data_IF_822086622888
#
_entry.id   IF_822086622888
#
_cell.length_a   1.000
_cell.length_b   1.000
_cell.length_c   1.000
_cell.angle_alpha   90.00
_cell.angle_beta   90.00
_cell.angle_gamma   90.00
#
_symmetry.space_group_name_H-M   'P 1'
#
loop_
_entity.id
_entity.type
_entity.pdbx_description
1 polymer ?
#
# COMPACT_ATOMS: atom_id res chain seq x y z
N UNK A 1 -52.09 32.08 27.19
CA UNK A 1 -52.28 30.82 28.04
C UNK A 1 -51.47 29.64 27.12
N UNK A 2 -50.19 30.11 27.08
CA UNK A 2 -48.91 28.99 26.43
C UNK A 2 -49.10 27.47 26.46
N UNK A 3 -48.47 26.98 25.68
CA UNK A 3 -48.66 25.83 25.84
C UNK A 3 -47.22 25.17 24.66
N UNK A 4 -45.99 25.29 25.14
CA UNK A 4 -44.40 24.67 24.80
C UNK A 4 -44.57 23.48 24.76
N UNK A 5 -44.47 22.92 23.03
CA UNK A 5 -44.48 21.08 23.52
C UNK A 5 -42.85 21.35 22.63
N UNK A 6 -42.16 20.99 23.81
CA UNK A 6 -40.81 20.60 23.74
C UNK A 6 -40.45 18.57 22.79
N UNK A 7 -39.45 18.82 21.76
CA UNK A 7 -38.92 17.34 21.14
C UNK A 7 -38.06 17.78 21.25
N UNK A 8 -36.95 17.12 22.10
CA UNK A 8 -35.69 16.73 22.53
C UNK A 8 -35.52 15.47 21.54
N UNK A 9 -34.89 16.02 20.48
CA UNK A 9 -33.91 14.55 19.43
C UNK A 9 -32.88 14.38 20.14
N UNK A 10 -32.34 12.96 20.42
CA UNK A 10 -31.46 12.37 21.11
C UNK A 10 -30.62 12.25 20.11
N UNK A 11 -29.48 12.50 20.37
CA UNK A 11 -28.55 11.90 18.88
C UNK A 11 -27.23 11.62 19.88
N UNK A 12 -26.84 10.44 20.26
CA UNK A 12 -25.96 10.04 21.03
C UNK A 12 -24.57 9.92 19.79
N UNK A 13 -23.87 10.68 19.99
CA UNK A 13 -22.37 10.91 19.57
C UNK A 13 -21.42 10.45 20.70
N UNK A 14 -21.18 9.16 20.56
CA UNK A 14 -20.42 8.06 21.49
C UNK A 14 -18.91 9.44 21.56
N UNK A 15 -18.64 10.05 22.43
CA UNK A 15 -17.46 10.20 22.14
C UNK A 15 -16.33 9.31 23.32
N UNK A 16 -15.41 8.86 22.40
CA UNK A 16 -14.41 8.02 23.36
C UNK A 16 -13.48 9.67 24.03
N UNK A 17 -13.06 9.89 24.95
CA UNK A 17 -12.34 10.46 25.88
C UNK A 17 -11.59 9.86 26.32
N UNK A 18 -10.10 10.06 25.58
CA UNK A 18 -9.06 9.04 27.05
C UNK A 18 -9.05 9.68 28.34
N UNK A 19 -9.43 9.52 28.89
CA UNK A 19 -8.95 9.28 30.44
C UNK A 19 -7.61 9.38 31.16
N UNK A 20 -6.81 10.50 31.40
CA UNK A 20 -5.62 10.68 32.29
C UNK A 20 -5.17 9.02 33.44
N UNK A 21 -4.32 8.41 33.40
CA UNK A 21 -4.07 8.24 34.57
C UNK A 21 -2.51 8.64 34.89
N UNK A 22 -2.71 9.78 35.49
CA UNK A 22 -1.08 9.90 36.69
C UNK A 22 -1.04 8.72 37.78
N UNK A 23 0.20 8.93 38.06
CA UNK A 23 0.86 8.20 39.52
C UNK A 23 1.63 6.96 39.12
N UNK A 24 2.87 6.88 39.31
CA UNK A 24 3.66 7.92 40.43
C UNK A 24 5.10 7.17 40.09
N UNK A 25 5.97 8.06 40.58
CA UNK A 25 7.65 7.74 40.65
C UNK A 25 8.16 6.55 41.41
N UNK A 26 9.14 6.35 40.50
CA UNK A 26 10.64 5.64 41.65
C UNK A 26 11.87 6.00 41.00
N UNK A 27 12.50 6.84 41.20
CA UNK A 27 13.87 7.31 40.83
C UNK A 27 15.01 5.98 41.37
N UNK A 28 16.47 6.47 40.54
CA UNK A 28 17.55 5.54 40.92
C UNK A 28 18.27 5.20 41.95
N UNK A 29 18.70 4.14 41.70
CA UNK A 29 20.23 4.12 42.79
C UNK A 29 20.89 3.23 42.45
N UNK A 30 22.44 3.49 42.76
CA UNK A 30 23.77 3.70 41.56
C UNK A 30 24.85 2.49 42.35
N UNK A 31 26.34 2.28 41.43
CA UNK A 31 27.08 2.19 41.71
C UNK A 31 27.38 0.62 42.42
N UNK A 32 28.23 -0.20 41.76
CA UNK A 32 29.68 -0.42 42.05
C UNK A 32 30.42 -0.99 41.51
N UNK A 33 32.06 -0.92 41.16
CA UNK A 33 32.90 -0.26 40.90
C UNK A 33 33.25 -1.87 40.64
N UNK A 34 34.85 -2.07 40.10
CA UNK A 34 35.90 -2.48 40.13
C UNK A 34 36.62 -4.21 39.77
N UNK A 35 37.48 -3.90 38.87
CA UNK A 35 38.73 -4.91 39.45
C UNK A 35 38.75 -6.72 38.83
N UNK A 36 39.02 -7.18 37.57
CA UNK A 36 40.51 -7.44 37.99
C UNK A 36 41.08 -7.87 36.52
N UNK A 37 42.15 -7.24 36.23
CA UNK A 37 43.39 -7.45 35.43
C UNK A 37 43.47 -9.36 35.32
N UNK A 38 44.20 -9.60 34.38
CA UNK A 38 45.65 -10.08 33.79
C UNK A 38 45.95 -11.23 32.96
N UNK A 39 46.76 -10.96 32.18
CA UNK A 39 47.72 -12.22 31.64
C UNK A 39 47.37 -13.18 30.15
N UNK A 40 47.79 -12.05 29.05
CA UNK A 40 49.16 -12.66 28.06
C UNK A 40 48.54 -13.66 27.62
N UNK A 41 48.77 -13.85 26.43
CA UNK A 41 49.48 -14.54 25.55
C UNK A 41 49.75 -14.30 24.13
N UNK A 42 51.22 -14.00 24.02
CA UNK A 42 52.18 -13.67 22.41
C UNK A 42 51.88 -14.56 21.61
N UNK A 43 51.28 -14.01 20.37
CA UNK A 43 51.17 -14.30 19.36
C UNK A 43 51.68 -13.67 17.98
N UNK A 44 52.64 -14.68 17.50
CA UNK A 44 53.56 -13.96 16.66
C UNK A 44 52.98 -13.39 15.37
N UNK A 45 53.62 -12.23 14.78
CA UNK A 45 53.15 -11.72 13.70
C UNK A 45 53.64 -11.86 12.63
N UNK A 46 53.93 -12.41 11.75
CA UNK A 46 54.40 -12.79 10.00
C UNK A 46 54.03 -11.60 9.40
N UNK A 47 54.88 -11.17 8.69
CA UNK A 47 54.19 -10.13 7.60
C UNK A 47 53.81 -11.19 6.16
N UNK A 48 52.96 -11.32 6.08
CA UNK A 48 52.15 -11.65 4.35
C UNK A 48 52.14 -11.19 3.64
N UNK A 49 53.45 -10.74 2.94
CA UNK A 49 53.85 -9.85 1.79
C UNK A 49 52.29 -10.46 0.49
N UNK A 50 51.29 -9.45 0.85
CA UNK A 50 50.36 -9.74 -0.90
C UNK A 50 50.92 -8.63 -1.69
N UNK A 51 51.32 -9.48 -2.85
CA UNK A 51 51.31 -8.53 -4.03
C UNK A 51 50.20 -8.62 -4.87
N UNK A 52 49.81 -6.88 -4.80
CA UNK A 52 49.21 -5.95 -5.52
C UNK A 52 49.28 -6.04 -6.86
N UNK A 53 48.51 -6.88 -7.44
CA UNK A 53 48.17 -6.59 -8.95
C UNK A 53 47.12 -5.84 -9.26
N UNK A 54 47.64 -4.42 -10.03
CA UNK A 54 46.72 -3.14 -10.57
C UNK A 54 45.55 -4.18 -11.36
N UNK A 55 44.31 -4.27 -10.29
CA UNK A 55 43.25 -4.57 -11.27
C UNK A 55 42.74 -3.21 -11.51
N UNK A 56 42.98 -3.32 -13.44
CA UNK A 56 42.68 -2.04 -14.14
C UNK A 56 41.26 -1.99 -14.55
N UNK A 57 41.20 -0.16 -14.61
CA UNK A 57 40.08 0.76 -14.86
C UNK A 57 38.75 0.12 -15.45
N UNK A 58 38.51 -1.04 -14.89
CA UNK A 58 37.32 -1.46 -15.85
C UNK A 58 35.82 -1.42 -14.83
N UNK A 59 36.26 -1.16 -13.43
CA UNK A 59 35.35 -1.54 -12.33
C UNK A 59 34.10 -0.09 -12.66
N UNK A 60 34.62 0.37 -12.98
CA UNK A 60 33.65 1.96 -13.05
C UNK A 60 32.57 2.03 -14.11
N UNK A 61 33.18 1.08 -15.29
CA UNK A 61 32.12 0.32 -16.40
C UNK A 61 31.24 -0.42 -15.24
N UNK A 62 31.75 -1.18 -14.73
CA UNK A 62 30.57 -2.36 -14.47
C UNK A 62 29.97 -1.59 -13.27
N UNK A 63 29.85 -0.81 -12.57
CA UNK A 63 28.77 0.16 -12.01
C UNK A 63 28.08 0.77 -12.66
N UNK A 64 28.43 1.47 -13.24
CA UNK A 64 27.87 2.73 -14.38
C UNK A 64 26.54 1.62 -15.18
N UNK A 65 27.02 0.56 -15.75
CA UNK A 65 26.45 -0.50 -16.65
C UNK A 65 25.10 -1.17 -15.60
N UNK A 66 25.21 -1.27 -14.57
CA UNK A 66 24.44 -1.65 -13.12
C UNK A 66 23.17 -0.78 -12.97
N UNK A 67 24.24 0.58 -12.77
CA UNK A 67 23.35 1.73 -12.69
C UNK A 67 22.05 2.27 -13.74
N UNK A 68 22.32 2.40 -15.00
CA UNK A 68 21.53 1.98 -16.16
C UNK A 68 20.41 1.47 -16.40
N UNK A 69 21.02 0.15 -15.78
CA UNK A 69 20.31 -1.03 -15.66
C UNK A 69 19.54 -1.13 -14.45
N UNK A 70 19.02 -0.69 -13.50
CA UNK A 70 18.33 -0.28 -12.44
C UNK A 70 17.62 0.91 -12.81
N UNK A 71 18.08 1.72 -13.56
CA UNK A 71 17.07 3.07 -13.96
C UNK A 71 16.29 2.69 -14.90
N UNK A 72 16.28 1.46 -15.60
CA UNK A 72 15.75 0.71 -16.78
C UNK A 72 14.65 -0.14 -16.45
N UNK A 73 14.68 -0.83 -15.45
CA UNK A 73 14.16 -1.72 -14.92
C UNK A 73 12.83 -0.87 -13.84
N UNK A 74 13.86 0.05 -13.08
CA UNK A 74 12.97 1.17 -12.47
C UNK A 74 11.91 2.06 -13.42
N UNK A 75 12.51 2.26 -14.29
CA UNK A 75 11.48 2.86 -15.29
C UNK A 75 10.96 2.29 -16.40
N UNK A 76 10.87 1.28 -15.88
CA UNK A 76 9.79 0.18 -17.36
C UNK A 76 9.02 -0.22 -16.24
N UNK A 77 8.86 -0.60 -15.70
CA UNK A 77 8.19 -0.59 -13.96
C UNK A 77 7.59 0.35 -13.91
N UNK A 78 8.23 1.94 -13.79
CA UNK A 78 7.67 3.30 -13.21
C UNK A 78 6.68 3.65 -14.22
N UNK A 79 7.29 3.14 -16.12
CA UNK A 79 6.62 3.61 -17.11
C UNK A 79 5.72 2.64 -18.16
N UNK A 80 5.53 1.48 -17.98
CA UNK A 80 4.45 0.74 -17.77
C UNK A 80 3.32 1.39 -16.85
N UNK A 81 3.53 2.13 -16.01
CA UNK A 81 2.95 2.82 -14.77
C UNK A 81 3.07 4.47 -15.94
N UNK A 82 3.42 5.21 -16.10
CA UNK A 82 4.11 6.25 -16.90
C UNK A 82 3.30 6.27 -18.02
N UNK A 83 3.13 5.34 -18.99
CA UNK A 83 2.33 5.70 -20.57
C UNK A 83 1.17 5.47 -19.51
N UNK A 84 -0.30 5.34 -18.42
CA UNK A 84 -0.62 5.95 -17.50
C UNK A 84 -0.03 7.48 -16.63
N UNK A 85 0.75 7.75 -17.51
CA UNK A 85 0.81 8.98 -16.93
C UNK A 85 -0.50 9.63 -17.64
N UNK A 86 -0.89 10.35 -16.24
CA UNK A 86 -2.32 11.09 -16.14
C UNK A 86 -1.88 12.33 -16.90
N UNK A 87 -2.35 11.80 -18.42
CA UNK A 87 -2.21 13.17 -19.60
C UNK A 87 -2.66 14.28 -18.70
N UNK A 88 -2.01 15.44 -18.91
CA UNK A 88 -1.99 16.51 -18.11
C UNK A 88 -2.98 17.23 -19.47
N UNK A 89 -4.54 16.03 -20.38
CA UNK A 89 -5.63 16.54 -20.17
C UNK A 89 -6.27 17.27 -18.52
N UNK A 90 -5.79 18.81 -18.71
CA UNK A 90 -6.18 18.99 -17.88
C UNK A 90 -7.75 18.26 -16.91
N UNK A 91 -6.97 18.05 -15.57
CA UNK A 91 -7.74 17.89 -14.40
C UNK A 91 -8.50 19.53 -14.23
N UNK A 92 -9.19 19.79 -14.95
CA UNK A 92 -10.76 20.96 -14.82
C UNK A 92 -11.09 19.50 -13.75
N UNK A 93 -11.30 20.21 -12.61
CA UNK A 93 -12.55 19.41 -11.53
C UNK A 93 -13.62 19.89 -11.85
N UNK A 94 -13.56 20.75 -12.73
CA UNK A 94 -14.71 21.40 -13.65
C UNK A 94 -15.36 20.75 -14.75
N UNK A 95 -15.78 19.43 -14.65
CA UNK A 95 -16.27 18.45 -15.01
C UNK A 95 -17.54 17.86 -14.75
N UNK A 96 -18.48 18.86 -14.38
CA UNK A 96 -20.20 18.97 -14.30
C UNK A 96 -19.99 17.19 -13.94
N UNK A 97 -20.88 16.71 -13.29
CA UNK A 97 -20.63 14.82 -12.95
C UNK A 97 -21.36 14.79 -13.60
N UNK A 98 -21.84 14.43 -14.93
CA UNK A 98 -22.27 14.14 -15.93
C UNK A 98 -22.57 12.68 -15.62
N UNK A 99 -23.45 12.26 -15.14
CA UNK A 99 -24.05 10.73 -14.97
C UNK A 99 -22.96 10.20 -15.99
N UNK A 100 -22.81 8.68 -16.34
CA UNK A 100 -22.23 7.91 -17.20
C UNK A 100 -23.26 7.40 -17.58
N UNK A 101 -23.20 7.74 -19.23
CA UNK A 101 -23.88 7.47 -19.82
C UNK A 101 -24.11 5.90 -20.57
N UNK A 102 -25.61 6.14 -20.20
CA UNK A 102 -26.61 5.09 -19.99
C UNK A 102 -26.83 4.28 -21.80
N UNK A 103 -26.76 4.75 -22.60
CA UNK A 103 -27.32 4.24 -23.45
C UNK A 103 -26.12 3.06 -24.26
N UNK A 104 -26.41 1.83 -25.20
CA UNK A 104 -26.18 0.43 -25.93
C UNK A 104 -24.83 0.69 -25.33
N UNK A 105 -24.15 1.78 -26.25
CA UNK A 105 -22.89 1.88 -26.70
C UNK A 105 -22.10 1.77 -25.77
N UNK A 106 -22.68 2.76 -24.77
CA UNK A 106 -21.73 3.32 -23.83
C UNK A 106 -21.59 1.96 -22.36
N UNK A 107 -23.09 1.20 -22.79
CA UNK A 107 -23.21 -0.09 -21.56
C UNK A 107 -22.02 -0.74 -22.40
N UNK A 108 -21.95 -1.45 -23.59
CA UNK A 108 -21.53 -2.51 -24.20
C UNK A 108 -19.93 -1.97 -23.94
N UNK A 109 -19.40 -0.44 -23.90
CA UNK A 109 -18.15 -0.40 -23.73
C UNK A 109 -17.65 -0.46 -22.03
N UNK A 110 -18.89 -0.55 -21.25
CA UNK A 110 -18.54 -0.46 -19.98
C UNK A 110 -18.30 -2.12 -19.65
N UNK A 111 -18.67 -3.23 -20.35
CA UNK A 111 -18.65 -4.44 -20.05
C UNK A 111 -17.04 -4.73 -20.75
N UNK A 112 -17.12 -4.10 -21.56
CA UNK A 112 -15.49 -4.34 -22.44
C UNK A 112 -14.55 -3.67 -21.58
N UNK A 113 -14.93 -2.70 -21.12
CA UNK A 113 -13.77 -2.36 -20.03
C UNK A 113 -13.85 -3.12 -19.13
N UNK A 114 -14.91 -4.16 -18.11
CA UNK A 114 -15.11 -4.60 -17.08
C UNK A 114 -14.28 -6.42 -17.74
N UNK A 115 -13.88 -6.98 -19.19
CA UNK A 115 -13.85 -7.80 -19.54
C UNK A 115 -12.25 -7.91 -19.46
N UNK A 116 -12.17 -6.61 -20.11
CA UNK A 116 -10.17 -6.19 -19.84
C UNK A 116 -9.97 -6.32 -18.33
N UNK A 117 -10.57 -5.45 -17.77
CA UNK A 117 -9.85 -5.56 -16.39
C UNK A 117 -9.99 -7.11 -15.56
N UNK A 118 -10.99 -7.62 -15.62
CA UNK A 118 -10.88 -9.01 -15.28
C UNK A 118 -10.42 -10.02 -15.60
N UNK A 119 -9.74 -10.00 -17.04
CA UNK A 119 -8.91 -10.87 -17.62
C UNK A 119 -7.47 -10.43 -17.06
N UNK A 120 -7.09 -9.11 -16.97
CA UNK A 120 -5.94 -8.44 -16.51
C UNK A 120 -5.41 -9.36 -15.36
N UNK A 121 -6.03 -8.95 -14.38
CA UNK A 121 -6.49 -9.41 -13.02
C UNK A 121 -6.23 -10.97 -12.78
N UNK A 122 -6.95 -11.62 -13.73
CA UNK A 122 -6.99 -13.31 -14.11
C UNK A 122 -5.18 -13.51 -14.17
N UNK A 123 -4.46 -13.57 -15.03
CA UNK A 123 -3.46 -13.24 -15.90
C UNK A 123 -2.40 -12.69 -14.46
N UNK A 124 -2.51 -11.39 -13.95
CA UNK A 124 -1.42 -10.93 -13.80
C UNK A 124 -1.49 -12.18 -12.11
N UNK A 125 -2.52 -12.49 -11.37
CA UNK A 125 -2.82 -13.57 -10.37
C UNK A 125 -1.73 -15.31 -11.15
N UNK A 126 -2.50 -15.65 -11.71
CA UNK A 126 -1.48 -16.62 -12.53
C UNK A 126 -0.43 -16.28 -12.76
N UNK A 127 0.14 -15.41 -13.00
CA UNK A 127 1.80 -14.74 -13.12
C UNK A 127 2.35 -14.87 -12.00
N UNK A 128 1.63 -14.29 -10.91
CA UNK A 128 2.50 -14.11 -9.53
C UNK A 128 3.16 -15.26 -8.73
N UNK A 129 3.94 -15.16 -8.26
CA UNK A 129 4.91 -16.18 -7.31
C UNK A 129 4.03 -16.21 -6.16
N UNK A 130 4.25 -17.42 -5.38
CA UNK A 130 3.48 -17.73 -4.55
C UNK A 130 3.86 -16.98 -3.00
N UNK A 131 5.01 -16.48 -3.25
CA UNK A 131 5.13 -15.13 -1.39
C UNK A 131 3.99 -13.94 -2.06
N UNK A 132 4.02 -13.99 -3.32
CA UNK A 132 3.37 -12.85 -3.76
C UNK A 132 1.61 -13.00 -3.15
N UNK A 133 1.51 -14.33 -3.79
CA UNK A 133 -0.29 -14.85 -3.86
C UNK A 133 -0.51 -14.50 -2.21
N UNK A 134 0.58 -15.03 -1.72
CA UNK A 134 0.36 -15.56 0.07
C UNK A 134 -0.06 -14.00 0.88
N UNK A 135 0.81 -13.60 0.43
CA UNK A 135 1.03 -11.91 0.81
C UNK A 135 -0.59 -10.91 0.38
N UNK A 136 -0.64 -11.44 -0.51
CA UNK A 136 -1.74 -10.58 -1.26
C UNK A 136 -3.21 -11.63 -0.33
N UNK A 137 -3.19 -12.59 -0.11
CA UNK A 137 -3.97 -13.27 0.78
C UNK A 137 -3.95 -12.80 2.19
N UNK A 138 -3.20 -12.17 3.04
CA UNK A 138 -2.97 -12.39 4.44
C UNK A 138 -3.76 -10.56 4.27
N UNK A 139 -3.01 -9.73 3.28
CA UNK A 139 -3.15 -8.08 3.53
C UNK A 139 -4.66 -7.56 2.72
N UNK A 140 -4.95 -8.44 1.52
CA UNK A 140 -5.90 -8.05 0.88
C UNK A 140 -6.83 -8.50 0.15
N UNK A 141 -6.98 -9.66 1.27
CA UNK A 141 -8.02 -10.55 1.08
C UNK A 141 -9.02 -10.86 2.64
N UNK A 142 -10.45 -11.18 2.71
CA UNK A 142 -10.95 -11.15 3.62
C UNK A 142 -10.45 -11.86 4.77
N UNK A 143 -10.01 -12.14 6.16
CA UNK A 143 -9.62 -13.32 6.75
C UNK A 143 -9.98 -15.07 6.36
N UNK A 144 -9.89 -16.15 6.83
CA UNK A 144 -10.94 -17.47 7.24
C UNK A 144 -12.20 -17.26 8.43
N UNK A 145 -13.06 -17.66 8.38
CA UNK A 145 -13.99 -17.55 9.49
C UNK A 145 -13.32 -18.65 10.54
N UNK A 146 -13.16 -18.15 11.79
CA UNK A 146 -13.04 -18.73 13.04
C UNK A 146 -11.78 -20.41 12.93
N UNK A 147 -10.13 -19.46 12.33
CA UNK A 147 -9.48 -20.57 12.41
C UNK A 147 -9.22 -21.35 10.94
N UNK A 148 -10.81 -21.25 10.33
CA UNK A 148 -10.56 -22.05 9.00
C UNK A 148 -9.27 -22.08 8.32
N UNK A 149 -8.80 -22.98 7.52
CA UNK A 149 -7.34 -22.66 6.53
C UNK A 149 -7.83 -21.46 5.66
N UNK A 150 -6.65 -21.22 5.26
CA UNK A 150 -7.11 -19.81 4.22
C UNK A 150 -8.14 -20.59 2.89
N UNK A 151 -8.58 -19.42 2.29
CA UNK A 151 -9.52 -20.26 1.06
C UNK A 151 -8.59 -20.11 -0.28
N UNK A 152 -8.87 -21.58 -0.57
CA UNK A 152 -7.83 -22.10 -1.50
C UNK A 152 -7.98 -21.07 -3.28
N UNK A 153 -8.97 -19.89 -3.24
CA UNK A 153 -8.49 -19.12 -4.43
C UNK A 153 -9.47 -17.52 -3.61
N UNK A 154 -8.52 -17.06 -3.08
CA UNK A 154 -8.90 -15.49 -3.20
C UNK A 154 -9.72 -14.27 -3.44
N UNK A 155 -9.89 -14.71 -5.11
CA UNK A 155 -10.25 -14.02 -5.99
C UNK A 155 -11.95 -14.62 -6.73
N UNK A 156 -12.29 -16.02 -6.21
CA UNK A 156 -13.17 -17.04 -6.36
C UNK A 156 -14.87 -16.16 -6.18
N UNK A 157 -14.84 -15.28 -5.46
CA UNK A 157 -15.92 -14.39 -5.35
C UNK A 157 -15.91 -13.68 -6.52
N UNK A 158 -14.96 -12.73 -6.52
CA UNK A 158 -14.84 -11.71 -7.50
C UNK A 158 -14.99 -12.45 -8.95
N UNK A 159 -14.43 -13.53 -9.50
CA UNK A 159 -14.65 -14.32 -10.72
C UNK A 159 -16.40 -14.84 -10.78
N UNK A 160 -16.66 -14.91 -10.00
CA UNK A 160 -18.17 -15.67 -9.96
C UNK A 160 -19.15 -14.48 -9.80
N UNK A 161 -18.63 -13.35 -9.33
CA UNK A 161 -19.69 -11.87 -9.70
C UNK A 161 -19.39 -11.64 -11.35
N UNK A 162 -18.38 -11.50 -11.81
CA UNK A 162 -17.65 -11.17 -13.04
C UNK A 162 -18.96 -11.98 -14.27
N UNK A 163 -18.47 -13.09 -14.00
CA UNK A 163 -19.14 -13.99 -14.75
C UNK A 163 -20.62 -13.72 -14.65
N UNK A 164 -21.21 -13.98 -13.56
CA UNK A 164 -22.76 -13.33 -13.55
C UNK A 164 -23.22 -12.03 -14.15
N UNK A 165 -22.07 -11.09 -14.40
CA UNK A 165 -22.61 -9.96 -14.88
C UNK A 165 -22.78 -10.37 -16.17
N UNK A 166 -21.37 -10.66 -16.49
CA UNK A 166 -21.52 -11.15 -18.36
C UNK A 166 -22.67 -12.04 -18.80
N UNK A 167 -23.29 -12.92 -18.23
CA UNK A 167 -24.31 -13.41 -18.45
C UNK A 167 -25.64 -13.07 -18.33
N UNK A 168 -25.57 -11.24 -17.33
CA UNK A 168 -26.98 -10.70 -17.67
C UNK A 168 -27.12 -10.31 -18.87
N UNK A 169 -28.59 -9.80 -19.48
CA UNK A 169 -29.13 -9.28 -20.33
C UNK A 169 -28.62 -8.04 -19.80
N UNK A 170 -28.58 -6.98 -20.93
CA UNK A 170 -28.58 -5.79 -20.04
C UNK A 170 -30.05 -5.01 -20.34
N UNK A 171 -30.48 -4.57 -19.35
CA UNK A 171 -31.52 -4.23 -19.06
C UNK A 171 -32.31 -2.45 -20.68
N UNK A 172 -33.68 -2.82 -20.84
CA UNK A 172 -33.61 -2.08 -22.07
C UNK A 172 -33.85 -0.80 -21.69
N UNK A 173 -34.01 -0.10 -22.71
CA UNK A 173 -33.65 1.54 -22.79
C UNK A 173 -34.80 1.90 -22.18
N UNK A 174 -36.15 1.20 -21.93
CA UNK A 174 -37.22 1.89 -21.06
C UNK A 174 -37.21 1.84 -19.72
N UNK A 175 -36.45 1.04 -19.57
CA UNK A 175 -35.98 0.70 -17.96
C UNK A 175 -34.80 1.46 -17.30
N UNK A 176 -35.08 3.06 -17.02
CA UNK A 176 -33.50 3.96 -17.05
C UNK A 176 -32.83 2.78 -15.77
N UNK A 177 -33.49 3.18 -14.65
CA UNK A 177 -33.27 2.55 -13.35
C UNK A 177 -32.36 1.31 -13.08
N UNK A 178 -33.15 0.42 -13.96
CA UNK A 178 -32.12 -1.17 -13.83
C UNK A 178 -30.93 -1.30 -14.85
N UNK A 179 -30.57 0.17 -16.04
CA UNK A 179 -29.77 -0.05 -16.43
C UNK A 179 -28.74 1.44 -15.78
N UNK A 180 -29.13 1.82 -15.00
CA UNK A 180 -28.27 2.68 -13.65
C UNK A 180 -27.49 1.53 -13.04
N UNK A 181 -28.30 1.07 -12.34
CA UNK A 181 -28.07 -0.22 -11.14
C UNK A 181 -27.16 -1.02 -12.03
N UNK A 182 -26.92 -1.34 -13.07
CA UNK A 182 -26.44 -2.65 -14.37
C UNK A 182 -25.19 -1.98 -14.25
N UNK A 183 -25.19 -0.40 -14.52
CA UNK A 183 -23.88 0.36 -14.83
C UNK A 183 -23.18 0.51 -13.75
N UNK A 184 -23.83 0.92 -12.48
CA UNK A 184 -23.41 0.95 -11.31
C UNK A 184 -22.35 -0.62 -10.72
N UNK A 185 -22.86 -1.55 -10.99
CA UNK A 185 -22.15 -3.08 -10.80
C UNK A 185 -21.56 -3.22 -11.94
N UNK A 186 -21.34 -2.92 -12.74
CA UNK A 186 -20.02 -3.20 -13.59
C UNK A 186 -19.19 -2.42 -13.43
N UNK A 187 -18.85 -0.88 -13.18
CA UNK A 187 -18.13 -0.13 -12.59
C UNK A 187 -17.37 -1.12 -11.45
N UNK A 188 -18.53 -1.30 -10.65
CA UNK A 188 -18.01 -1.46 -8.78
C UNK A 188 -16.78 -2.58 -9.44
N UNK A 189 -17.33 -4.17 -10.36
CA UNK A 189 -16.67 -4.92 -10.31
C UNK A 189 -15.14 -4.56 -11.38
N UNK A 190 -14.98 -3.69 -12.16
CA UNK A 190 -14.66 -3.07 -12.69
C UNK A 190 -13.01 -2.58 -12.10
N UNK A 191 -13.56 -1.86 -10.83
CA UNK A 191 -12.89 -1.40 -9.47
C UNK A 191 -12.16 -2.51 -8.89
N UNK A 192 -12.93 -3.01 -8.59
CA UNK A 192 -12.51 -4.35 -7.72
C UNK A 192 -11.43 -5.15 -8.63
N UNK A 193 -11.56 -5.36 -9.75
CA UNK A 193 -10.75 -6.08 -11.07
C UNK A 193 -9.55 -5.04 -10.80
N UNK A 194 -9.53 -3.79 -11.39
CA UNK A 194 -7.81 -3.24 -11.37
C UNK A 194 -7.69 -3.28 -10.09
N UNK A 195 -8.25 -3.03 -9.04
CA UNK A 195 -7.37 -2.50 -7.82
C UNK A 195 -6.69 -4.62 -6.85
N UNK A 196 -7.22 -5.58 -7.61
CA UNK A 196 -6.64 -6.50 -7.28
C UNK A 196 -5.49 -6.62 -8.09
N UNK A 197 -5.42 -6.08 -9.53
CA UNK A 197 -4.55 -6.10 -10.15
C UNK A 197 -3.13 -5.44 -9.58
N UNK A 198 -3.56 -4.28 -9.06
CA UNK A 198 -2.90 -3.23 -8.63
C UNK A 198 -2.34 -3.41 -7.07
N UNK A 199 -2.70 -4.09 -6.46
CA UNK A 199 -2.20 -4.99 -5.22
C UNK A 199 -1.49 -6.35 -5.45
N UNK A 200 -1.67 -6.85 -6.81
CA UNK A 200 -0.65 -7.85 -6.74
C UNK A 200 0.81 -7.33 -7.23
N UNK A 201 0.48 -6.35 -8.21
CA UNK A 201 1.54 -5.43 -8.47
C UNK A 201 2.45 -4.87 -8.21
N UNK A 202 2.23 -4.64 -6.72
CA UNK A 202 2.35 -3.61 -5.65
C UNK A 202 3.20 -4.85 -4.89
N UNK A 203 2.75 -6.05 -4.38
CA UNK A 203 3.32 -6.95 -3.55
C UNK A 203 4.51 -7.74 -4.30
N UNK A 204 4.20 -7.58 -6.17
CA UNK A 204 5.97 -8.00 -7.04
C UNK A 204 6.79 -7.53 -6.56
N UNK A 205 6.15 -6.01 -6.69
CA UNK A 205 7.75 -5.28 -6.27
C UNK A 205 8.19 -5.16 -5.21
N UNK A 206 7.11 -5.43 -4.04
CA UNK A 206 8.23 -5.63 -2.34
C UNK A 206 8.92 -7.57 -2.65
N UNK A 207 8.27 -7.87 -2.99
CA UNK A 207 9.16 -9.50 -2.73
C UNK A 207 10.31 -9.26 -3.53
N UNK A 208 10.32 -8.66 -4.48
CA UNK A 208 11.61 -8.02 -6.08
C UNK A 208 12.40 -7.44 -5.11
N UNK A 209 12.05 -6.44 -4.11
CA UNK A 209 13.41 -5.49 -3.26
C UNK A 209 13.54 -6.59 -2.05
N UNK A 210 12.63 -7.35 -1.69
CA UNK A 210 13.38 -8.26 -0.41
C UNK A 210 14.36 -9.22 -0.87
N UNK A 211 13.96 -9.67 -2.13
CA UNK A 211 14.59 -10.98 -2.64
C UNK A 211 16.23 -10.22 -3.07
N UNK A 212 16.59 -8.92 -3.68
CA UNK A 212 17.59 -8.45 -4.51
C UNK A 212 18.44 -7.77 -3.03
N UNK A 213 17.72 -7.54 -2.30
CA UNK A 213 18.16 -6.39 -1.21
C UNK A 213 17.92 -6.68 0.08
N UNK A 214 17.82 -7.49 0.50
CA UNK A 214 17.44 -8.06 1.98
C UNK A 214 16.59 -7.27 2.58
N UNK A 215 15.52 -6.52 1.92
CA UNK A 215 15.02 -5.19 2.54
C UNK A 215 13.54 -5.81 2.86
N UNK A 216 14.11 -5.44 4.49
CA UNK A 216 12.12 -6.41 4.95
C UNK A 216 11.25 -6.15 4.63
N UNK A 217 10.57 -6.87 4.49
CA UNK A 217 8.59 -6.76 4.19
C UNK A 217 8.06 -6.39 4.94
N UNK A 218 6.84 -5.23 4.90
CA UNK A 218 5.59 -5.28 5.71
C UNK A 218 4.98 -6.23 5.81
N UNK A 219 4.81 -7.23 4.52
CA UNK A 219 4.54 -8.34 4.55
C UNK A 219 4.66 -9.88 4.65
N UNK A 220 5.89 -9.60 5.51
CA UNK A 220 6.42 -10.86 5.35
C UNK A 220 6.29 -11.69 7.13
N UNK A 221 5.26 -12.84 6.84
CA UNK A 221 5.36 -14.14 7.95
C UNK A 221 6.79 -14.48 8.02
N UNK A 222 7.28 -13.66 9.11
CA UNK A 222 8.84 -13.86 9.58
C UNK A 222 9.29 -15.68 9.31
N UNK A 223 9.91 -15.39 8.44
CA UNK A 223 11.25 -16.51 8.14
C UNK A 223 11.77 -15.91 9.15
N UNK A 224 12.72 -16.60 10.33
CA UNK A 224 13.69 -16.33 10.65
C UNK A 224 14.98 -15.70 10.06
N UNK A 225 15.16 -14.52 10.58
CA UNK A 225 16.37 -14.03 9.98
C UNK A 225 17.89 -14.53 9.36
N UNK A 226 18.00 -15.17 8.45
CA UNK A 226 18.80 -16.06 7.66
C UNK A 226 20.35 -15.37 8.86
N UNK A 227 20.25 -16.88 9.39
CA UNK A 227 21.68 -16.70 10.73
C UNK A 227 22.95 -16.09 9.23
N UNK A 228 23.26 -15.34 9.38
CA UNK A 228 24.18 -15.00 8.25
C UNK A 228 25.26 -15.72 8.49
N UNK A 229 25.48 -17.06 7.61
CA UNK A 229 26.83 -17.09 7.45
C UNK A 229 27.64 -16.25 6.93
N UNK A 230 28.79 -16.68 8.56
CA UNK A 230 30.14 -15.24 8.22
C UNK A 230 31.19 -15.98 7.25
N UNK A 231 30.82 -15.88 6.00
CA UNK A 231 31.26 -16.00 4.76
C UNK A 231 31.69 -14.63 4.24
N UNK A 232 32.82 -14.36 4.16
CA UNK A 232 33.72 -13.45 3.49
C UNK A 232 33.43 -13.16 2.47
N UNK A 233 32.91 -13.25 1.59
CA UNK A 233 32.70 -13.26 0.54
C UNK A 233 32.87 -11.85 -0.19
N UNK A 234 34.58 -11.03 -0.12
CA UNK A 234 35.07 -10.13 -0.51
C UNK A 234 33.75 -9.18 -1.41
N UNK A 235 33.05 -8.78 -0.45
CA UNK A 235 31.77 -7.71 -0.63
C UNK A 235 33.01 -6.11 -1.32
N UNK A 236 32.83 -6.11 -2.58
CA UNK A 236 33.48 -4.90 -3.45
C UNK A 236 33.28 -4.04 -2.74
N UNK A 237 34.42 -3.12 -2.39
CA UNK A 237 34.08 -1.75 -1.61
C UNK A 237 33.22 -0.97 -2.28
N UNK A 238 32.15 -1.24 -0.42
CA UNK A 238 30.78 -0.37 -1.04
C UNK A 238 31.13 0.88 -1.63
N UNK A 239 30.89 1.35 -3.20
CA UNK A 239 31.36 2.82 -3.10
C UNK A 239 30.19 3.34 -2.24
N UNK A 240 30.65 4.72 -1.40
CA UNK A 240 29.52 5.14 -0.48
C UNK A 240 28.84 5.95 -0.99
N UNK A 241 27.63 6.14 -0.83
CA UNK A 241 26.64 7.19 -1.12
C UNK A 241 26.53 8.37 -0.69
N UNK A 242 26.52 9.54 -1.88
CA UNK A 242 26.91 11.07 -1.10
C UNK A 242 25.05 11.43 -0.57
N UNK A 243 24.89 12.70 -0.03
CA UNK A 243 23.64 13.31 0.48
C UNK A 243 22.33 13.52 -0.60
N UNK A 244 23.52 13.96 -1.66
CA UNK A 244 22.66 14.70 -2.73
C UNK A 244 22.35 13.81 -3.88
N UNK A 245 23.71 11.98 -4.00
CA UNK A 245 23.36 11.17 -5.00
C UNK A 245 21.87 10.02 -4.16
N UNK A 246 21.89 10.15 -2.67
CA UNK A 246 20.50 9.99 -1.79
C UNK A 246 19.29 11.15 -2.16
N UNK A 247 19.33 11.81 -2.40
CA UNK A 247 18.11 12.58 -2.37
C UNK A 247 17.79 12.92 -4.34
N UNK A 248 18.66 12.74 -5.25
CA UNK A 248 18.79 12.86 -6.36
C UNK A 248 18.31 11.24 -6.76
N UNK A 249 18.38 9.91 -6.26
CA UNK A 249 17.40 8.62 -5.94
C UNK A 249 15.97 8.80 -6.12
N UNK A 250 15.93 9.77 -5.52
CA UNK A 250 14.23 10.08 -4.86
C UNK A 250 13.82 11.51 -5.65
N UNK A 251 14.46 11.65 -6.81
CA UNK A 251 13.89 12.94 -7.98
C UNK A 251 14.39 14.17 -6.97
N UNK A 252 14.96 14.47 -5.92
CA UNK A 252 14.85 15.31 -5.03
C UNK A 252 16.20 16.29 -4.79
N UNK A 253 16.14 17.84 -4.74
CA UNK A 253 17.33 18.09 -4.90
C UNK A 253 18.32 18.64 -3.36
N UNK A 254 19.53 19.04 -3.57
CA UNK A 254 19.82 19.38 -1.91
C UNK A 254 21.43 18.44 -1.51
N UNK A 255 21.48 18.44 -0.25
CA UNK A 255 22.90 17.92 0.65
C UNK A 255 23.85 18.52 0.22
N UNK A 256 24.39 19.27 1.18
CA UNK A 256 25.61 19.95 0.77
C UNK A 256 26.43 18.96 1.63
N UNK A 257 26.33 17.90 2.20
CA UNK A 257 27.15 17.13 2.76
C UNK A 257 28.06 16.12 2.01
N UNK A 258 29.67 16.32 1.77
CA UNK A 258 30.33 15.39 1.23
C UNK A 258 30.58 14.11 1.84
N UNK A 259 30.40 13.84 3.21
CA UNK A 259 30.53 12.90 3.60
C UNK A 259 30.20 11.67 2.87
N UNK A 260 30.65 10.31 2.53
CA UNK A 260 29.88 8.92 1.58
C UNK A 260 29.53 8.07 3.35
N UNK A 261 28.60 8.04 2.86
CA UNK A 261 27.70 6.71 3.68
C UNK A 261 27.95 5.38 3.27
N UNK A 262 27.87 4.29 3.76
CA UNK A 262 28.25 2.87 3.25
C UNK A 262 26.75 2.94 2.37
N UNK A 263 27.27 2.24 1.05
CA UNK A 263 26.53 2.23 0.02
C UNK A 263 25.30 1.40 0.21
N UNK A 264 25.67 0.30 1.05
CA UNK A 264 24.65 -0.77 1.05
C UNK A 264 23.46 0.10 2.10
N UNK A 265 23.76 0.04 3.02
CA UNK A 265 23.17 1.08 4.51
C UNK A 265 21.76 2.22 3.55
N UNK A 266 22.90 2.85 2.56
CA UNK A 266 22.07 4.04 1.93
C UNK A 266 20.79 3.42 1.09
N UNK A 267 21.34 2.64 0.16
CA UNK A 267 20.48 1.85 -0.68
C UNK A 267 19.39 1.51 -0.17
N UNK A 268 19.40 0.51 0.95
CA UNK A 268 18.62 -0.03 2.14
C UNK A 268 17.46 0.94 2.41
N UNK A 269 18.00 2.41 3.01
CA UNK A 269 17.17 3.26 3.12
C UNK A 269 16.26 4.00 1.74
N UNK A 270 17.09 4.35 0.64
CA UNK A 270 15.86 4.25 -0.94
C UNK A 270 15.15 3.33 -0.87
N UNK A 271 15.57 2.03 -0.53
CA UNK A 271 14.09 1.06 -1.13
C UNK A 271 12.95 1.06 0.11
N UNK A 272 13.51 1.06 1.88
CA UNK A 272 12.40 1.13 2.31
C UNK A 272 11.28 2.71 2.25
N UNK A 273 12.04 3.71 1.72
CA UNK A 273 11.29 4.66 1.24
C UNK A 273 10.28 5.06 0.04
N UNK A 274 11.07 3.84 -0.71
CA UNK A 274 10.55 3.38 -2.04
C UNK A 274 9.26 2.61 -1.65
N UNK A 275 9.12 1.62 -0.74
CA UNK A 275 8.11 0.94 0.01
C UNK A 275 7.07 1.89 0.49
N UNK A 276 7.12 2.55 1.27
CA UNK A 276 6.53 4.00 1.44
C UNK A 276 5.79 4.34 0.62
N UNK A 277 6.59 5.18 -0.31
CA UNK A 277 6.18 5.97 -1.22
C UNK A 277 5.31 5.07 -2.31
N UNK A 278 5.38 3.94 -2.98
CA UNK A 278 4.68 2.73 -3.55
C UNK A 278 3.41 2.41 -3.07
N UNK A 279 3.63 2.21 -1.64
CA UNK A 279 2.12 2.06 -1.17
C UNK A 279 1.14 2.98 -1.17
N UNK A 280 1.45 4.10 -0.37
CA UNK A 280 1.03 5.33 -0.82
C UNK A 280 0.32 5.68 -2.01
N UNK A 281 0.98 5.67 -2.85
CA UNK A 281 0.63 5.81 -4.61
C UNK A 281 -0.42 4.61 -4.41
N UNK A 282 -0.51 3.32 -4.46
CA UNK A 282 -0.93 2.17 -4.77
C UNK A 282 -2.75 2.42 -3.92
N UNK A 283 -2.73 3.01 -2.88
CA UNK A 283 -3.51 3.59 -1.95
C UNK A 283 -4.86 4.59 -2.60
N UNK A 284 -3.77 5.23 -2.95
CA UNK A 284 -4.66 6.54 -3.83
C UNK A 284 -4.61 6.18 -5.23
N UNK A 285 -4.56 5.43 -5.85
CA UNK A 285 -4.61 4.79 -7.52
C UNK A 285 -5.97 3.85 -6.61
N UNK A 286 -6.02 3.02 -5.65
CA UNK A 286 -7.21 2.05 -5.18
C UNK A 286 -8.92 2.88 -5.28
N UNK A 287 -8.03 4.00 -4.18
CA UNK A 287 -9.25 5.26 -3.79
C UNK A 287 -9.80 5.91 -5.22
N UNK A 288 -8.96 6.03 -5.93
CA UNK A 288 -9.61 6.50 -7.31
C UNK A 288 -10.50 5.73 -7.98
N UNK A 289 -10.03 4.53 -8.12
CA UNK A 289 -10.52 3.48 -8.88
C UNK A 289 -12.21 3.78 -8.27
N UNK A 290 -12.40 3.45 -7.16
CA UNK A 290 -13.48 3.60 -6.26
C UNK A 290 -14.00 4.84 -6.77
N UNK A 291 -13.42 5.93 -6.12
CA UNK A 291 -14.03 7.18 -5.97
C UNK A 291 -15.44 7.42 -6.80
N UNK A 292 -15.73 6.98 -8.25
CA UNK A 292 -17.00 6.65 -8.95
C UNK A 292 -18.05 6.20 -8.35
N UNK A 293 -17.58 5.37 -8.04
CA UNK A 293 -18.79 4.44 -6.74
C UNK A 293 -18.96 5.06 -5.74
N UNK A 294 -18.22 5.03 -5.02
CA UNK A 294 -18.00 5.35 -3.55
C UNK A 294 -18.88 6.87 -3.32
N UNK A 295 -18.78 7.95 -3.96
CA UNK A 295 -19.03 9.18 -4.20
C UNK A 295 -20.85 8.96 -4.22
N UNK A 296 -21.63 9.90 -2.83
CA UNK A 296 -22.89 9.87 -2.93
C UNK A 296 -23.23 10.29 -4.55
N UNK A 297 -24.05 9.21 -5.36
CA UNK A 297 -24.96 10.05 -6.01
C UNK A 297 -26.29 10.74 -6.14
N UNK A 298 -25.85 11.72 -5.16
CA UNK A 298 -26.56 13.24 -4.65
C UNK A 298 -26.24 14.09 -5.37
N UNK A 299 -27.15 14.43 -6.58
CA UNK A 299 -27.73 16.06 -7.03
C UNK A 299 -28.75 16.60 -6.19
N UNK A 300 -28.97 16.30 -5.16
CA UNK A 300 -29.61 16.85 -4.18
C UNK A 300 -29.72 16.76 -2.47
N UNK A 301 -29.08 17.87 -1.78
CA UNK A 301 -28.59 17.97 -0.39
C UNK A 301 -29.74 17.43 0.79
N UNK A 302 -30.53 16.81 0.36
CA UNK A 302 -31.37 15.82 1.34
C UNK A 302 -30.85 14.40 1.80
N UNK A 303 -29.96 14.68 2.68
CA UNK A 303 -29.57 13.48 3.68
C UNK A 303 -29.40 12.38 3.20
N UNK A 304 -28.64 11.27 3.28
CA UNK A 304 -28.21 10.30 3.64
C UNK A 304 -29.44 9.31 3.00
N UNK A 305 -30.01 8.93 1.91
CA UNK A 305 -30.84 7.96 1.76
C UNK A 305 -29.54 7.11 1.11
N UNK A 306 -29.02 5.94 2.17
CA UNK A 306 -27.93 4.92 1.55
C UNK A 306 -28.45 4.73 0.23
N UNK A 307 -27.51 4.87 -0.68
CA UNK A 307 -27.85 4.74 -2.17
C UNK A 307 -27.76 3.37 -2.86
N UNK A 308 -28.77 2.57 -2.67
CA UNK A 308 -28.59 1.16 -2.90
C UNK A 308 -28.78 0.85 -4.08
N UNK A 309 -27.89 0.24 -5.12
CA UNK A 309 -28.38 -0.13 -5.93
C UNK A 309 -28.56 -1.65 -6.34
N UNK A 310 -29.53 -2.18 -6.96
CA UNK A 310 -29.39 -3.66 -6.81
C UNK A 310 -29.01 -4.45 -7.59
N UNK A 311 -28.40 -5.45 -7.36
CA UNK A 311 -27.16 -6.71 -8.01
C UNK A 311 -27.73 -7.02 -9.51
N UNK A 312 -27.73 -6.76 -10.25
CA UNK A 312 -28.37 -7.85 -11.66
C UNK A 312 -28.91 -8.76 -11.45
N UNK A 313 -28.20 -9.81 -11.22
CA UNK A 313 -28.49 -10.97 -11.49
C UNK A 313 -29.60 -11.59 -9.88
N UNK A 314 -29.25 -10.97 -8.95
CA UNK A 314 -30.48 -11.52 -7.55
C UNK A 314 -31.25 -10.57 -7.52
N UNK A 315 -31.30 -9.29 -8.02
CA UNK A 315 -32.43 -8.06 -7.70
C UNK A 315 -31.95 -8.49 -5.66
N UNK A 316 -30.72 -8.35 -5.02
CA UNK A 316 -30.33 -8.07 -3.79
C UNK A 316 -29.62 -6.60 -3.68
N UNK A 317 -30.45 -5.82 -2.74
CA UNK A 317 -29.47 -4.57 -2.57
C UNK A 317 -27.68 -4.73 -2.54
N UNK A 318 -27.26 -3.99 -2.99
CA UNK A 318 -25.86 -3.78 -2.80
C UNK A 318 -25.97 -2.41 -1.64
N UNK A 319 -24.96 -2.87 -0.31
CA UNK A 319 -24.80 -1.64 0.58
C UNK A 319 -23.68 -0.86 0.14
N UNK A 320 -23.58 -0.10 -0.85
CA UNK A 320 -22.67 0.71 -0.69
C UNK A 320 -22.44 1.52 -0.23
N UNK A 321 -23.36 2.37 0.31
CA UNK A 321 -23.40 3.46 1.74
C UNK A 321 -22.48 3.02 2.86
N UNK A 322 -22.30 1.32 3.52
CA UNK A 322 -21.86 0.84 4.29
C UNK A 322 -20.42 0.45 3.68
N UNK A 323 -20.00 0.44 2.52
CA UNK A 323 -18.78 0.49 1.89
C UNK A 323 -18.48 1.85 2.27
N UNK A 324 -18.76 2.73 1.69
CA UNK A 324 -18.81 4.42 1.54
C UNK A 324 -18.51 4.86 2.66
N UNK A 325 -18.88 4.72 4.09
CA UNK A 325 -18.25 4.97 5.24
C UNK A 325 -17.00 4.22 5.77
N UNK A 326 -17.16 2.74 5.49
CA UNK A 326 -16.08 2.45 5.55
C UNK A 326 -14.44 2.71 5.21
N UNK A 327 -15.01 3.41 3.61
CA UNK A 327 -13.81 3.85 3.07
C UNK A 327 -13.24 4.81 3.40
N UNK A 328 -14.43 5.76 4.36
CA UNK A 328 -13.93 6.76 4.76
C UNK A 328 -13.23 6.99 6.29
N UNK A 329 -13.83 6.10 7.04
CA UNK A 329 -12.71 5.65 7.83
C UNK A 329 -11.33 4.99 7.70
N UNK A 330 -11.23 4.65 6.48
CA UNK A 330 -9.88 4.35 5.64
C UNK A 330 -9.12 4.88 5.26
N UNK A 331 -9.97 6.25 5.19
CA UNK A 331 -9.16 7.29 4.11
C UNK A 331 -9.82 8.83 4.68
N UNK A 332 -9.41 9.27 5.81
CA UNK A 332 -9.86 10.43 6.51
C UNK A 332 -8.75 11.67 5.58
N UNK A 333 -9.85 12.73 5.83
CA UNK A 333 -9.41 13.40 4.59
C UNK A 333 -8.02 14.19 4.90
N UNK A 334 -7.20 14.16 6.44
CA UNK A 334 -5.88 14.53 6.82
C UNK A 334 -4.90 13.87 5.91
N UNK A 335 -5.34 12.50 5.63
CA UNK A 335 -4.14 11.52 4.73
C UNK A 335 -3.89 12.27 3.49
N UNK A 336 -4.22 13.76 3.56
CA UNK A 336 -3.76 14.21 1.95
C UNK A 336 -2.56 15.27 2.12
N UNK A 337 -2.70 15.62 3.64
CA UNK A 337 -1.63 16.65 3.92
C UNK A 337 0.11 15.97 4.09
N UNK A 338 -0.06 14.72 3.27
CA UNK A 338 1.15 14.15 3.47
C UNK A 338 2.61 14.64 2.68
N UNK A 339 2.87 14.71 1.32
CA UNK A 339 3.46 15.17 0.77
C UNK A 339 4.77 16.31 1.32
N UNK A 340 4.24 17.28 2.17
CA UNK A 340 5.23 18.17 2.35
C UNK A 340 6.05 17.42 3.83
N UNK A 341 5.24 16.84 4.45
CA UNK A 341 6.03 15.97 5.59
C UNK A 341 6.94 14.62 5.20
N UNK A 342 6.57 13.73 4.21
CA UNK A 342 7.62 13.21 3.70
C UNK A 342 8.88 14.03 3.00
N UNK A 343 8.47 14.63 1.95
CA UNK A 343 9.86 15.10 1.72
C UNK A 343 10.55 16.16 2.47
N UNK A 344 10.04 16.57 3.94
CA UNK A 344 10.83 17.27 4.55
C UNK A 344 11.55 16.13 5.70
N UNK A 345 10.67 14.79 5.90
CA UNK A 345 11.83 13.49 6.32
C UNK A 345 13.13 13.40 5.57
N UNK A 346 12.52 13.25 4.31
CA UNK A 346 14.49 13.00 3.43
C UNK A 346 14.88 13.80 3.49
N UNK A 347 14.52 15.35 3.74
CA UNK A 347 15.57 16.54 3.42
C UNK A 347 16.42 15.90 4.84
N UNK A 348 15.55 16.21 6.13
CA UNK A 348 15.86 15.71 7.37
C UNK A 348 17.24 14.69 7.52
N UNK A 349 16.66 13.39 6.88
CA UNK A 349 17.48 12.53 6.81
C UNK A 349 18.85 13.03 6.21
N UNK A 350 18.97 13.65 4.53
CA UNK A 350 19.94 14.18 3.93
C UNK A 350 21.00 15.48 4.66
N UNK A 351 20.32 16.12 5.39
CA UNK A 351 20.88 17.46 6.40
C UNK A 351 21.88 16.45 7.69
N UNK A 352 21.63 15.22 7.59
CA UNK A 352 22.31 14.66 9.08
C UNK A 352 23.16 13.38 8.63
N UNK A 353 23.31 13.46 7.17
CA UNK A 353 24.18 12.31 6.55
C UNK A 353 25.00 11.80 7.31
N UNK A 354 25.02 10.46 8.00
CA UNK A 354 26.34 10.19 8.55
C UNK A 354 25.98 8.52 8.60
N UNK A 355 27.04 7.58 8.89
CA UNK A 355 26.35 6.15 8.89
C UNK A 355 25.66 5.89 9.92
N UNK A 356 25.80 6.23 11.42
CA UNK A 356 25.09 6.25 12.14
C UNK A 356 23.70 6.72 12.48
N UNK A 357 23.81 8.08 11.28
CA UNK A 357 22.07 8.21 11.33
C UNK A 357 21.27 7.73 10.44
N UNK A 358 22.32 7.12 9.39
CA UNK A 358 21.28 6.90 8.37
C UNK A 358 20.64 5.56 8.69
N UNK A 359 22.31 4.62 9.61
CA UNK A 359 21.04 3.51 10.03
C UNK A 359 20.27 3.38 10.99
N UNK A 360 20.32 4.58 12.04
CA UNK A 360 19.39 5.02 12.86
C UNK A 360 17.74 5.33 11.68
N UNK A 361 17.79 5.77 10.40
CA UNK A 361 16.80 6.16 9.75
C UNK A 361 16.16 4.95 9.16
N UNK A 362 17.21 3.67 9.01
CA UNK A 362 16.88 2.30 8.01
C UNK A 362 16.00 2.21 9.18
N UNK A 363 15.95 1.52 10.43
CA UNK A 363 15.49 1.05 11.96
C UNK A 363 14.37 1.68 11.47
N UNK A 364 14.26 2.92 12.10
CA UNK A 364 13.07 3.64 11.90
C UNK A 364 11.97 3.33 10.85
N UNK A 365 12.40 3.57 9.52
CA UNK A 365 11.66 3.43 8.68
C UNK A 365 10.96 1.94 8.15
N UNK A 366 12.09 1.38 8.42
CA UNK A 366 11.47 -0.51 8.89
C UNK A 366 10.54 -0.41 9.34
N UNK A 367 10.67 0.02 10.75
CA UNK A 367 9.42 -0.04 11.71
C UNK A 367 8.34 0.80 11.82
N UNK A 368 7.90 1.76 10.83
CA UNK A 368 7.30 2.57 10.46
C UNK A 368 6.47 2.38 8.95
N UNK A 369 7.28 1.33 7.96
CA UNK A 369 6.27 0.74 7.43
C UNK A 369 5.75 -0.61 8.07
N UNK A 370 6.43 -1.28 8.77
CA UNK A 370 5.51 -1.91 9.56
C UNK A 370 3.96 -2.02 10.21
N UNK A 371 4.43 -0.58 11.23
CA UNK A 371 3.48 -0.16 11.85
C UNK A 371 2.15 -0.25 10.99
N UNK A 372 2.60 0.80 9.34
CA UNK A 372 1.56 1.23 9.16
C UNK A 372 0.83 0.20 8.68
N UNK A 373 1.62 -0.88 7.87
CA UNK A 373 0.90 -2.44 6.97
C UNK A 373 -0.15 -2.92 8.03
N UNK A 374 0.01 -3.03 9.33
CA UNK A 374 -0.36 -3.78 10.39
C UNK A 374 -1.69 -3.12 10.83
N UNK A 375 -1.42 -1.66 10.92
CA UNK A 375 -2.68 -1.23 11.58
C UNK A 375 -3.60 -0.58 10.78
N UNK A 376 -3.72 -0.91 9.24
CA UNK A 376 -4.49 -1.05 8.37
C UNK A 376 -5.05 -1.65 8.17
N UNK A 377 -4.08 -2.81 8.40
CA UNK A 377 -4.91 -4.85 8.17
C UNK A 377 -5.78 -4.37 9.70
N UNK A 378 -5.27 -4.05 10.78
CA UNK A 378 -6.70 -4.44 11.73
C UNK A 378 -7.71 -3.17 12.05
N UNK A 379 -7.52 -1.82 11.20
CA UNK A 379 -8.66 -1.49 10.89
C UNK A 379 -9.34 -1.53 10.06
N UNK A 380 -9.45 -2.56 8.86
CA UNK A 380 -9.57 -3.19 7.85
C UNK A 380 -10.59 -4.50 8.56
N UNK A 381 -10.02 -5.18 9.35
CA UNK A 381 -10.52 -6.42 10.45
C UNK A 381 -11.75 -5.72 11.17
N UNK A 382 -11.23 -4.59 11.81
CA UNK A 382 -12.75 -4.04 12.67
C UNK A 382 -13.79 -3.33 11.92
N UNK A 383 -13.84 -2.99 10.70
CA UNK A 383 -14.43 -2.52 9.99
C UNK A 383 -15.26 -4.15 9.18
N UNK A 384 -14.46 -4.93 9.37
CA UNK A 384 -15.41 -6.06 8.72
C UNK A 384 -15.81 -6.42 9.85
N UNK A 385 -15.70 -6.67 11.08
CA UNK A 385 -16.12 -7.39 12.14
C UNK A 385 -17.85 -6.76 12.46
N UNK A 386 -17.50 -4.71 11.97
CA UNK A 386 -18.42 -4.22 12.26
C UNK A 386 -19.71 -4.23 11.39
N UNK A 387 -19.55 -4.98 10.10
CA UNK A 387 -20.15 -4.84 8.58
C UNK A 387 -20.68 -5.85 8.62
N UNK A 388 -20.33 -7.19 9.17
CA UNK A 388 -21.06 -8.26 9.49
C UNK A 388 -21.71 -8.46 10.59
N UNK A 389 -21.71 -7.13 11.97
CA UNK A 389 -22.77 -7.51 12.97
C UNK A 389 -23.77 -6.50 12.30
N UNK A 390 -23.43 -5.82 11.40
CA UNK A 390 -24.72 -5.18 10.52
C UNK A 390 -25.48 -6.60 9.47
N UNK A 391 -25.03 -7.44 9.38
CA UNK A 391 -25.59 -8.13 8.70
C UNK A 391 -25.39 -8.60 7.48
N UNK A 392 -23.76 -8.03 6.99
CA UNK A 392 -23.52 -8.31 6.15
C UNK A 392 -22.53 -9.23 5.62
N UNK A 393 -23.12 -10.52 4.94
CA UNK A 393 -22.23 -12.08 4.26
C UNK A 393 -20.22 -11.68 4.36
N UNK A 394 -19.86 -12.47 4.76
CA UNK A 394 -18.45 -12.50 4.97
C UNK A 394 -17.78 -12.65 3.96
N UNK A 395 -18.55 -13.27 2.58
CA UNK A 395 -18.23 -13.54 0.98
C UNK A 395 -18.76 -12.08 0.22
N UNK A 396 -19.25 -12.04 0.95
CA UNK A 396 -19.63 -10.52 0.10
C UNK A 396 -18.60 -9.61 -0.09
N UNK A 397 -19.22 -8.69 -1.51
CA UNK A 397 -18.31 -7.97 -2.22
C UNK A 397 -18.41 -6.79 -1.60
N UNK A 398 -18.62 -6.27 -0.40
CA UNK A 398 -18.38 -5.73 0.37
C UNK A 398 -16.95 -5.46 0.72
N UNK A 399 -17.14 -6.48 1.63
CA UNK A 399 -15.88 -7.22 2.17
C UNK A 399 -15.05 -7.22 1.66
N UNK A 400 -14.81 -8.06 0.40
CA UNK A 400 -14.27 -7.94 -0.71
C UNK A 400 -13.20 -6.82 -1.16
N UNK A 401 -13.95 -5.61 -1.17
CA UNK A 401 -13.95 -4.13 -1.44
C UNK A 401 -13.22 -3.96 -0.60
N UNK A 402 -13.64 -3.44 0.79
CA UNK A 402 -12.88 -3.06 1.85
C UNK A 402 -11.65 -3.90 2.23
N UNK A 403 -11.69 -5.01 1.83
CA UNK A 403 -9.82 -5.41 2.19
C UNK A 403 -8.79 -4.78 0.82
N UNK A 404 -9.47 -4.10 -0.20
CA UNK A 404 -8.34 -3.74 -1.23
C UNK A 404 -8.30 -2.21 -1.16
N UNK A 405 -9.26 -2.10 -0.65
CA UNK A 405 -9.14 -0.30 -0.31
C UNK A 405 -8.01 0.08 1.04
#
# INVERSE_FOLDING_TARGET
MEGQGHHAVASSVVDLNPQHAVGDAARPGPDNAENTEEIAKKGTLLPRKSSSKPLGKAAPLIALSLLLLFSGTLYRVSSSWSSHRLSSQKLTFDREWTWPPIDNDSIQKYLDDLNTAAKKMKETWESSDFPVRQAFQEHFAPPPAGGQQLPEDPLRTIIDHVAKVQDCKVPPDSSVEARRFFVQHVQLLRSICRTVTLRLEELKLFVHLNQQFNVPIPVSVHEEPHEDDDDDSGYSASFGMRADDFLGYLELVGGEHTQPVDGTVAKELVFLLIIEYKHNLCNLMARYYFERVLQPFVEDDTFAAVAEYHVPYTGKPFQIGALAEAAAQIYPESSSTTNYASVRKVHQIADNWTNRRVMKAVEQQEEENADVFQRRLNTRKKLMRALINRGIAKDDLVITALFLL
#
